data_IF_959772373769
#
_entry.id   IF_959772373769
#
_cell.length_a   1.000
_cell.length_b   1.000
_cell.length_c   1.000
_cell.angle_alpha   90.00
_cell.angle_beta   90.00
_cell.angle_gamma   90.00
#
_symmetry.space_group_name_H-M   'P 1'
#
loop_
_entity.id
_entity.type
_entity.pdbx_description
1 polymer ?
#
# COMPACT_ATOMS: atom_id res chain seq x y z
N UNK A 1 -25.51 -5.94 28.58
CA UNK A 1 -23.86 -6.26 29.02
C UNK A 1 -22.87 -6.46 27.72
N UNK A 2 -22.42 -5.87 27.43
CA UNK A 2 -21.74 -6.28 25.99
C UNK A 2 -20.49 -6.94 26.14
N UNK A 3 -20.15 -8.16 25.57
CA UNK A 3 -19.01 -8.60 25.93
C UNK A 3 -17.99 -7.63 24.97
N UNK A 4 -17.01 -7.11 25.05
CA UNK A 4 -15.86 -6.95 24.57
C UNK A 4 -15.18 -7.55 24.22
N UNK A 5 -15.23 -8.20 22.82
CA UNK A 5 -14.03 -9.23 22.65
C UNK A 5 -12.59 -8.51 22.41
N UNK A 6 -11.67 -9.28 23.50
CA UNK A 6 -10.40 -8.36 22.79
C UNK A 6 -10.20 -9.09 21.42
N UNK A 7 -9.98 -7.97 20.59
CA UNK A 7 -9.55 -7.83 19.19
C UNK A 7 -8.27 -8.56 19.43
N UNK A 8 -7.78 -9.96 18.81
CA UNK A 8 -6.31 -10.64 18.87
C UNK A 8 -4.98 -9.39 18.66
N UNK A 9 -4.01 -8.92 19.24
CA UNK A 9 -3.06 -8.76 18.69
C UNK A 9 -2.46 -8.67 17.26
N UNK A 10 -2.75 -9.91 16.32
CA UNK A 10 -2.71 -9.98 14.86
C UNK A 10 -3.56 -9.40 13.98
N UNK A 11 -4.76 -9.04 14.43
CA UNK A 11 -5.84 -8.09 13.29
C UNK A 11 -4.84 -7.66 12.17
N UNK A 12 -4.93 -7.89 10.69
CA UNK A 12 -4.68 -6.88 9.70
C UNK A 12 -4.96 -5.61 9.97
N UNK A 13 -3.76 -4.56 10.20
CA UNK A 13 -4.22 -3.21 10.11
C UNK A 13 -3.59 -2.98 8.91
N UNK A 14 -3.45 -3.18 7.86
CA UNK A 14 -3.20 -3.15 6.13
C UNK A 14 -3.91 -3.66 5.03
N UNK A 15 -4.46 -3.87 4.85
CA UNK A 15 -4.62 -4.94 3.34
C UNK A 15 -3.91 -4.17 2.14
N UNK A 16 -3.05 -5.20 1.89
CA UNK A 16 -2.17 -5.24 0.36
C UNK A 16 -2.72 -5.69 -0.95
N UNK A 17 -3.44 -5.36 -1.46
CA UNK A 17 -4.24 -5.99 -2.43
C UNK A 17 -3.55 -5.62 -4.04
N UNK A 18 -4.16 -6.83 -4.76
CA UNK A 18 -3.26 -6.91 -6.16
C UNK A 18 -4.08 -7.58 -7.09
N UNK A 19 -4.10 -6.93 -8.71
CA UNK A 19 -5.28 -7.17 -9.99
C UNK A 19 -5.15 -8.56 -10.55
N UNK A 20 -3.34 -8.92 -9.82
CA UNK A 20 -2.95 -10.27 -10.61
C UNK A 20 -2.02 -10.64 -9.88
N UNK A 21 -1.24 -12.27 -9.62
CA UNK A 21 -0.63 -12.98 -9.14
C UNK A 21 0.56 -12.43 -9.62
N UNK A 22 0.79 -11.92 -10.81
CA UNK A 22 2.08 -11.30 -11.69
C UNK A 22 2.35 -9.57 -10.96
N UNK A 23 1.37 -9.66 -10.13
CA UNK A 23 1.50 -8.35 -9.60
C UNK A 23 2.53 -8.27 -8.41
N UNK A 24 2.85 -9.81 -7.87
CA UNK A 24 3.37 -10.01 -6.69
C UNK A 24 4.72 -9.47 -6.82
N UNK A 25 5.56 -9.54 -7.93
CA UNK A 25 6.93 -9.30 -7.80
C UNK A 25 7.05 -7.75 -7.26
N UNK A 26 6.16 -7.27 -7.53
CA UNK A 26 6.58 -5.48 -6.97
C UNK A 26 5.82 -5.39 -5.55
N UNK A 27 4.59 -5.77 -5.48
CA UNK A 27 3.75 -5.56 -4.43
C UNK A 27 4.22 -6.19 -3.10
N UNK A 28 5.01 -7.27 -3.14
CA UNK A 28 6.28 -8.16 -2.17
C UNK A 28 6.84 -7.20 -1.68
N UNK A 29 7.15 -6.17 -1.93
CA UNK A 29 8.02 -4.79 -1.16
C UNK A 29 7.49 -4.06 -0.82
N UNK A 30 5.94 -4.13 -0.35
CA UNK A 30 5.11 -3.96 0.22
C UNK A 30 4.61 -4.37 1.46
N UNK A 31 4.76 -5.33 1.08
CA UNK A 31 4.46 -6.86 2.56
C UNK A 31 5.61 -6.49 3.05
N UNK A 32 7.26 -6.84 2.42
CA UNK A 32 8.11 -6.48 3.26
C UNK A 32 8.67 -5.83 4.30
N UNK A 33 8.36 -4.16 3.62
CA UNK A 33 8.21 -2.97 4.72
C UNK A 33 7.38 -3.22 5.20
N UNK A 34 6.22 -3.77 5.35
CA UNK A 34 5.33 -3.66 6.53
C UNK A 34 5.79 -4.34 7.64
N UNK A 35 6.58 -5.84 7.16
CA UNK A 35 6.81 -6.50 7.81
C UNK A 35 8.13 -6.01 8.73
N UNK A 36 8.91 -5.86 8.06
CA UNK A 36 10.35 -5.00 8.97
C UNK A 36 9.87 -3.88 9.92
N UNK A 37 8.54 -2.93 9.62
CA UNK A 37 8.10 -2.17 10.53
C UNK A 37 6.97 -3.10 11.89
N UNK A 38 6.92 -4.26 11.59
CA UNK A 38 5.80 -5.35 13.00
C UNK A 38 4.64 -5.17 12.84
N UNK A 39 4.26 -4.25 11.24
CA UNK A 39 2.91 -4.15 10.58
C UNK A 39 1.71 -4.89 10.77
N UNK A 40 0.95 -5.29 11.27
CA UNK A 40 -0.09 -6.86 11.00
C UNK A 40 -0.83 -6.34 9.60
N UNK A 41 -0.73 -6.83 8.72
CA UNK A 41 -1.37 -6.87 7.42
C UNK A 41 -1.60 -8.27 6.40
N UNK A 42 -2.57 -8.40 5.67
CA UNK A 42 -2.99 -9.14 4.52
C UNK A 42 -2.83 -8.75 3.49
N UNK A 43 -2.37 -9.78 2.49
CA UNK A 43 -2.66 -10.24 1.44
C UNK A 43 -3.21 -10.34 0.23
N UNK A 44 -3.61 -9.73 -0.92
CA UNK A 44 -4.98 -10.24 -1.84
C UNK A 44 -4.65 -9.99 -3.41
N UNK A 45 -5.12 -11.31 -3.87
CA UNK A 45 -5.17 -10.86 -5.00
C UNK A 45 -6.94 -10.98 -5.07
N UNK A 46 -7.16 -9.83 -6.15
CA UNK A 46 -8.42 -8.83 -5.98
C UNK A 46 -9.18 -8.19 -7.34
N UNK A 47 -9.56 -8.83 -8.12
CA UNK A 47 -9.50 -7.57 -9.90
C UNK A 47 -10.78 -7.37 -10.02
N UNK A 48 -10.43 -5.73 -9.97
CA UNK A 48 -11.30 -5.07 -10.11
C UNK A 48 -12.42 -5.30 -11.66
N UNK A 49 -11.88 -6.30 -12.57
CA UNK A 49 -12.53 -6.63 -13.62
C UNK A 49 -13.14 -7.71 -13.87
N UNK A 50 -11.98 -8.70 -12.70
CA UNK A 50 -12.64 -10.22 -13.28
C UNK A 50 -13.42 -11.01 -11.76
N UNK A 51 -13.23 -10.45 -10.75
CA UNK A 51 -13.97 -10.31 -9.71
C UNK A 51 -14.12 -9.03 -9.49
N UNK A 52 -15.16 -8.28 -9.50
CA UNK A 52 -15.61 -6.40 -9.50
C UNK A 52 -16.47 -6.91 -7.90
N UNK A 53 -17.46 -7.87 -7.81
CA UNK A 53 -18.35 -7.99 -6.36
C UNK A 53 -16.94 -8.34 -5.61
N UNK A 54 -16.19 -9.12 -5.62
CA UNK A 54 -14.92 -9.39 -4.08
C UNK A 54 -14.04 -8.25 -3.98
N UNK A 55 -13.82 -7.52 -5.15
CA UNK A 55 -13.30 -6.42 -4.98
C UNK A 55 -13.90 -5.17 -4.03
N UNK A 56 -15.50 -5.36 -4.49
CA UNK A 56 -16.58 -4.29 -3.55
C UNK A 56 -16.35 -4.72 -2.12
N UNK A 57 -16.97 -6.08 -2.14
CA UNK A 57 -16.98 -6.85 -0.83
C UNK A 57 -16.01 -6.62 -0.12
N UNK A 58 -14.52 -6.80 -0.27
CA UNK A 58 -13.45 -6.58 0.68
C UNK A 58 -13.32 -4.69 0.88
N UNK A 59 -13.71 -4.30 0.37
CA UNK A 59 -13.73 -2.53 0.31
C UNK A 59 -14.46 -2.45 1.24
N UNK A 60 -15.99 -2.49 1.04
CA UNK A 60 -17.12 -2.07 2.29
C UNK A 60 -16.93 -2.78 3.37
N UNK A 61 -16.15 -3.98 3.95
CA UNK A 61 -16.09 -4.43 5.06
C UNK A 61 -14.42 -4.30 5.53
N UNK A 62 -14.18 -3.57 4.92
CA UNK A 62 -12.33 -3.19 5.32
C UNK A 62 -12.52 -2.72 7.24
N UNK A 63 -12.67 -1.45 7.04
CA UNK A 63 -13.30 -0.97 8.34
C UNK A 63 -13.72 -1.53 9.31
N UNK A 64 -14.56 -2.39 9.28
CA UNK A 64 -15.22 -3.13 9.85
C UNK A 64 -14.64 -4.50 10.43
N UNK A 65 -13.71 -4.94 9.65
CA UNK A 65 -13.01 -5.81 9.61
C UNK A 65 -11.03 -5.50 10.64
N UNK A 66 -11.70 -4.10 10.94
CA UNK A 66 -10.07 -3.15 11.64
C UNK A 66 -8.79 -2.75 10.59
N UNK A 67 -8.95 -2.63 9.45
CA UNK A 67 -8.28 -1.84 8.28
C UNK A 67 -8.02 -1.11 8.73
N UNK A 68 -6.67 -0.16 8.76
CA UNK A 68 -6.71 1.36 9.13
C UNK A 68 -6.53 2.04 7.41
N UNK A 69 -6.19 1.48 6.55
CA UNK A 69 -5.65 1.64 4.44
C UNK A 69 -5.41 0.96 3.85
N UNK A 70 -5.98 0.89 2.56
CA UNK A 70 -5.74 -0.28 1.83
C UNK A 70 -4.28 0.30 0.89
N UNK A 71 -3.78 -0.77 0.48
CA UNK A 71 -2.43 -0.44 -0.47
C UNK A 71 -2.76 -1.17 -1.99
N UNK A 72 -3.24 -0.46 -2.88
CA UNK A 72 -3.32 -1.37 -4.16
C UNK A 72 -2.72 -1.26 -5.22
N UNK A 73 -1.87 -2.19 -6.33
CA UNK A 73 -1.37 -2.45 -6.78
C UNK A 73 -2.08 -3.02 -8.13
N UNK A 74 -2.14 -2.33 -9.26
CA UNK A 74 -2.01 -2.84 -10.38
C UNK A 74 -1.32 -2.14 -11.93
N UNK A 75 -1.78 -2.95 -13.02
CA UNK A 75 -0.90 -2.41 -13.89
C UNK A 75 -1.67 -2.37 -15.35
N UNK A 76 -1.37 -2.01 -16.24
CA UNK A 76 -2.33 -1.23 -17.59
C UNK A 76 -3.36 -0.13 -17.13
N UNK A 77 -4.74 -1.23 -17.79
CA UNK A 77 -5.92 -0.14 -17.23
C UNK A 77 -5.58 -0.66 -15.37
N UNK A 78 -5.70 0.10 -14.94
CA UNK A 78 -4.89 -0.44 -13.04
C UNK A 78 -6.23 0.79 -12.33
N UNK A 79 -7.27 -0.07 -12.77
CA UNK A 79 -8.35 0.36 -12.25
C UNK A 79 -8.65 0.64 -10.54
N UNK A 80 -8.28 -0.95 -10.68
CA UNK A 80 -8.44 -1.63 -8.97
C UNK A 80 -8.26 -0.30 -7.56
N UNK A 81 -7.49 0.70 -7.72
CA UNK A 81 -7.48 1.27 -6.66
C UNK A 81 -8.33 2.53 -6.30
N UNK A 82 -8.98 3.04 -7.88
CA UNK A 82 -9.97 3.49 -8.01
C UNK A 82 -11.44 2.82 -7.71
N UNK A 83 -11.44 1.79 -7.93
CA UNK A 83 -12.63 0.96 -7.66
C UNK A 83 -12.83 0.81 -6.00
N UNK A 84 -11.61 0.49 -5.54
CA UNK A 84 -11.70 0.06 -3.70
C UNK A 84 -12.07 1.81 -3.25
N UNK A 85 -11.27 2.77 -3.68
CA UNK A 85 -11.55 3.66 -3.00
C UNK A 85 -13.31 4.45 -3.25
N UNK A 86 -13.64 4.22 -3.77
CA UNK A 86 -15.04 4.16 -4.32
C UNK A 86 -15.96 3.03 -3.58
N UNK A 87 -15.63 2.36 -2.81
CA UNK A 87 -16.41 1.31 -1.81
C UNK A 87 -15.98 1.40 -0.73
N UNK A 88 -15.00 2.14 -0.04
CA UNK A 88 -14.70 2.74 0.91
C UNK A 88 -14.82 3.97 1.84
N UNK A 89 -14.13 4.49 3.38
CA UNK A 89 -13.76 5.52 3.64
C UNK A 89 -12.76 5.26 4.12
N UNK A 90 -11.95 4.47 4.01
CA UNK A 90 -10.50 4.05 4.28
C UNK A 90 -9.52 4.92 3.22
N UNK A 91 -8.23 5.40 3.60
CA UNK A 91 -6.97 6.02 3.09
C UNK A 91 -7.17 4.81 1.56
N UNK A 92 -6.69 4.89 0.48
CA UNK A 92 -6.42 3.81 -0.33
C UNK A 92 -5.11 4.29 -1.35
N UNK A 93 -3.98 3.69 -0.86
CA UNK A 93 -2.80 4.21 -1.49
C UNK A 93 -2.53 3.30 -2.90
N UNK A 94 -2.47 3.54 -3.99
CA UNK A 94 -2.37 3.52 -5.07
C UNK A 94 -1.06 3.45 -6.01
N UNK A 95 -0.34 2.00 -6.20
CA UNK A 95 0.17 1.50 -6.46
C UNK A 95 0.77 1.31 -8.02
N UNK A 96 1.40 1.95 -9.53
CA UNK A 96 1.35 1.58 -10.39
C UNK A 96 2.02 0.40 -10.68
N UNK A 97 1.88 -0.29 -11.50
CA UNK A 97 2.70 -1.84 -11.75
C UNK A 97 3.07 -1.25 -13.06
N UNK A 98 4.35 -1.56 -13.26
CA UNK A 98 4.99 -1.51 -14.69
C UNK A 98 4.27 -2.47 -15.30
N UNK A 99 3.83 -1.91 -16.94
CA UNK A 99 3.06 -2.64 -18.03
C UNK A 99 4.20 -2.86 -19.15
N UNK A 100 3.73 -4.10 -19.87
CA UNK A 100 4.91 -4.49 -21.01
C UNK A 100 5.18 -3.36 -22.17
N UNK A 101 3.95 -2.67 -22.73
CA UNK A 101 3.94 -1.65 -23.83
C UNK A 101 4.32 -0.09 -23.27
N UNK A 102 3.96 0.57 -21.95
CA UNK A 102 3.77 1.28 -21.49
C UNK A 102 4.64 1.70 -20.51
N UNK A 103 5.35 0.80 -20.26
CA UNK A 103 6.39 0.61 -18.73
C UNK A 103 5.90 1.50 -17.13
N UNK A 104 4.74 1.33 -17.65
CA UNK A 104 3.95 1.86 -16.50
C UNK A 104 3.26 2.97 -16.60
N UNK A 105 3.42 3.96 -17.57
CA UNK A 105 2.90 5.02 -17.61
C UNK A 105 1.14 5.01 -17.83
N UNK A 106 0.45 4.13 -18.62
CA UNK A 106 -0.56 3.71 -18.62
C UNK A 106 -1.22 3.29 -16.96
N UNK A 107 -0.54 2.57 -16.38
CA UNK A 107 -0.71 2.59 -14.85
C UNK A 107 -1.29 3.84 -14.08
N UNK A 108 0.42 4.42 -14.21
CA UNK A 108 0.37 5.78 -13.37
C UNK A 108 -0.96 6.45 -14.26
N UNK A 109 -1.44 6.81 -15.00
CA UNK A 109 -2.53 7.59 -15.87
C UNK A 109 -3.51 7.23 -15.37
N UNK A 110 -4.05 6.09 -15.29
CA UNK A 110 -5.13 5.48 -14.75
C UNK A 110 -5.55 5.49 -13.03
N UNK A 111 -4.70 5.51 -12.31
CA UNK A 111 -4.33 5.70 -11.07
C UNK A 111 -4.62 7.21 -10.62
N UNK A 112 -4.00 8.06 -11.05
CA UNK A 112 -3.47 9.28 -10.91
C UNK A 112 -4.61 10.41 -10.61
N UNK A 113 -5.14 9.99 -11.99
CA UNK A 113 -6.13 10.97 -12.12
C UNK A 113 -7.76 10.94 -12.13
N UNK A 114 -8.13 10.70 -10.69
CA UNK A 114 -9.07 10.61 -9.94
C UNK A 114 -9.94 11.51 -9.99
N UNK A 115 -11.74 11.65 -10.47
CA UNK A 115 -12.67 12.45 -10.25
C UNK A 115 -12.60 13.18 -8.59
N UNK A 116 -12.83 14.15 -8.51
CA UNK A 116 -13.02 15.10 -7.45
C UNK A 116 -14.15 14.46 -6.25
N UNK A 117 -13.74 14.28 -5.29
CA UNK A 117 -14.40 13.29 -3.97
C UNK A 117 -14.29 12.23 -3.81
N UNK A 118 -13.50 11.20 -4.67
CA UNK A 118 -12.69 9.91 -4.59
C UNK A 118 -11.36 9.62 -4.44
N UNK A 119 -10.61 10.12 -3.46
CA UNK A 119 -9.32 10.16 -3.49
C UNK A 119 -8.74 9.11 -3.55
N UNK A 120 -7.70 8.65 -4.27
CA UNK A 120 -6.20 8.19 -4.06
C UNK A 120 -4.94 8.33 -4.04
N UNK A 121 -4.22 7.96 -2.88
CA UNK A 121 -2.97 8.39 -2.82
C UNK A 121 -1.80 7.70 -3.50
N UNK A 122 -1.58 8.14 -4.61
CA UNK A 122 -0.93 7.49 -6.21
C UNK A 122 0.68 7.59 -5.28
N UNK A 123 1.70 6.66 -5.77
CA UNK A 123 2.71 6.68 -5.30
C UNK A 123 3.61 6.16 -6.71
N UNK A 124 5.08 6.07 -6.23
CA UNK A 124 5.84 5.98 -7.55
C UNK A 124 5.35 4.82 -8.52
N UNK A 125 6.21 4.58 -10.28
CA UNK A 125 5.64 3.08 -10.68
C UNK A 125 6.58 1.87 -10.05
N UNK A 126 6.34 0.55 -9.91
CA UNK A 126 7.35 -0.40 -9.45
C UNK A 126 7.52 -0.13 -7.43
N UNK A 127 8.52 -1.00 -7.54
CA UNK A 127 9.09 -1.34 -6.48
C UNK A 127 9.22 -0.41 -4.93
N UNK A 128 10.04 0.85 -5.91
CA UNK A 128 9.98 1.86 -5.27
C UNK A 128 8.81 2.50 -4.33
N UNK A 129 7.19 2.79 -5.49
CA UNK A 129 6.40 2.86 -5.33
C UNK A 129 5.53 1.83 -4.40
N UNK A 130 5.77 0.57 -4.08
CA UNK A 130 5.10 -0.23 -3.05
C UNK A 130 5.53 -0.09 -1.66
N UNK A 131 6.81 -0.02 -1.68
CA UNK A 131 7.82 0.27 -0.33
C UNK A 131 7.20 1.96 0.14
N UNK A 132 7.16 2.47 -0.40
CA UNK A 132 7.05 4.42 -0.40
C UNK A 132 5.18 4.04 0.13
N UNK A 133 4.40 3.60 -0.33
CA UNK A 133 3.25 3.24 -0.16
C UNK A 133 3.22 2.29 1.37
N UNK A 134 3.54 1.49 1.35
CA UNK A 134 4.21 1.06 2.46
C UNK A 134 4.43 1.55 3.93
N UNK A 135 5.45 2.54 3.58
CA UNK A 135 5.94 3.43 4.49
C UNK A 135 5.12 4.63 4.94
N UNK A 136 4.09 5.12 3.95
CA UNK A 136 3.15 6.13 4.11
C UNK A 136 2.08 5.47 5.05
N UNK A 137 1.92 4.29 4.49
CA UNK A 137 0.60 3.32 5.99
C UNK A 137 1.33 3.25 7.49
N UNK A 138 2.35 2.97 7.41
CA UNK A 138 3.31 3.07 8.58
C UNK A 138 3.22 4.31 9.13
N UNK A 139 3.29 5.46 8.63
CA UNK A 139 3.03 6.93 9.20
C UNK A 139 1.48 7.11 9.48
N UNK A 140 0.82 7.01 8.96
CA UNK A 140 -0.44 7.54 8.98
C UNK A 140 -0.44 6.43 10.55
N UNK A 141 -0.41 5.02 10.65
CA UNK A 141 -0.26 4.28 11.99
C UNK A 141 0.36 4.80 13.16
N UNK A 142 1.51 5.63 12.94
CA UNK A 142 2.48 6.25 13.79
C UNK A 142 1.97 7.29 14.41
N UNK A 143 1.12 7.91 14.02
CA UNK A 143 0.09 8.92 14.60
C UNK A 143 -0.18 8.42 16.12
N UNK A 144 -0.48 7.16 16.02
CA UNK A 144 -1.34 6.71 17.64
C UNK A 144 -0.83 5.73 18.22
N UNK A 145 0.80 5.47 17.55
CA UNK A 145 1.56 4.36 17.80
C UNK A 145 3.12 4.93 17.98
N UNK A 146 3.41 5.44 19.75
CA UNK A 146 4.33 5.91 19.64
C UNK A 146 5.40 5.26 19.16
N UNK A 147 5.33 3.91 19.52
CA UNK A 147 6.40 2.84 19.18
C UNK A 147 6.75 2.55 17.65
N UNK A 148 5.66 3.11 16.87
CA UNK A 148 5.83 2.98 15.58
C UNK A 148 6.97 4.09 14.99
N UNK A 149 6.33 5.25 15.53
CA UNK A 149 6.66 6.75 15.15
C UNK A 149 7.88 6.67 15.79
N UNK A 150 8.45 5.99 16.74
CA UNK A 150 9.81 5.94 17.17
C UNK A 150 10.95 5.28 16.05
N UNK A 151 10.05 3.83 15.83
CA UNK A 151 10.76 3.06 14.80
C UNK A 151 11.00 4.08 13.41
N UNK A 152 9.85 4.39 13.11
CA UNK A 152 9.74 5.78 11.90
C UNK A 152 11.27 6.64 11.61
N UNK A 153 11.46 6.76 12.61
CA UNK A 153 11.77 8.17 13.04
C UNK A 153 13.65 7.55 12.74
N UNK A 154 13.63 6.32 13.52
CA UNK A 154 15.41 5.34 13.42
C UNK A 154 15.22 5.23 11.93
N UNK A 155 14.69 4.51 11.46
CA UNK A 155 14.48 4.03 9.76
C UNK A 155 15.16 5.80 9.05
N UNK A 156 14.31 6.57 8.95
CA UNK A 156 14.91 7.89 8.35
C UNK A 156 16.17 8.43 8.93
N UNK A 157 16.35 8.59 10.30
CA UNK A 157 18.05 8.28 10.87
C UNK A 157 19.06 7.54 10.00
N UNK A 158 18.37 6.33 9.67
CA UNK A 158 19.86 5.21 9.30
C UNK A 158 19.98 5.53 7.92
N UNK A 159 18.98 6.13 6.67
CA UNK A 159 18.67 6.24 5.89
C UNK A 159 19.53 7.90 5.43
N UNK A 160 19.57 8.22 7.06
CA UNK A 160 20.35 9.76 5.88
C UNK A 160 21.81 9.27 6.52
N UNK A 161 22.53 8.63 7.73
CA UNK A 161 23.58 8.65 7.87
C UNK A 161 23.82 7.69 6.84
N UNK A 162 23.48 6.70 5.85
CA UNK A 162 24.02 6.06 4.68
C UNK A 162 24.01 6.46 3.95
N UNK A 163 23.41 7.96 3.40
CA UNK A 163 23.61 8.94 2.44
C UNK A 163 25.03 9.62 2.54
N UNK A 164 24.80 10.22 3.31
CA UNK A 164 25.91 11.06 4.12
C UNK A 164 27.09 10.00 4.02
N UNK A 165 27.15 8.79 4.54
CA UNK A 165 28.72 7.76 4.30
C UNK A 165 28.67 7.50 2.63
N UNK A 166 27.92 7.16 1.83
CA UNK A 166 27.77 7.37 0.50
C UNK A 166 28.92 7.65 0.15
N UNK A 167 30.53 7.19 -0.96
CA UNK A 167 31.43 8.01 -0.99
C UNK A 167 31.18 7.55 -2.82
N UNK A 168 31.98 8.27 -3.88
CA UNK A 168 32.11 8.30 -4.90
C UNK A 168 33.15 7.06 -5.24
N UNK A 169 32.63 6.10 -6.41
CA UNK A 169 33.54 5.16 -7.02
C UNK A 169 34.42 6.03 -7.44
N UNK A 170 35.71 5.15 -7.10
CA UNK A 170 37.15 5.90 -7.56
C UNK A 170 37.09 5.96 -9.22
N UNK A 171 37.48 6.95 -9.69
CA UNK A 171 37.96 7.24 -11.24
C UNK A 171 39.17 5.73 -11.60
N UNK A 172 37.99 5.87 -12.82
CA UNK A 172 38.44 4.64 -13.67
C UNK A 172 40.16 4.95 -14.21
#
# INVERSE_FOLDING_TARGET
>A
MGIFMARSNNTPKVGVVMGSASDWEIMQHAVAQLAAFGVPHEARILSAHRTPDDSFAYAERAAANGLACIIAGAGGAAHLAGVLAAKTTLPVLGVPIPSKYLRGADSLLSIVQMPKGVPVATFAIGEAGAANAALFAVALLARSDAKLAAKLAEFRAEQTAAARAAKLPPKK
#
